data_IF_821982768951
#
_entry.id   IF_821982768951
#
_cell.length_a   1.000
_cell.length_b   1.000
_cell.length_c   1.000
_cell.angle_alpha   90.00
_cell.angle_beta   90.00
_cell.angle_gamma   90.00
#
_symmetry.space_group_name_H-M   'P 1'
#
loop_
_entity.id
_entity.type
_entity.pdbx_description
1 polymer ?
#
# COMPACT_ATOMS: atom_id res chain seq x y z
N UNK A 1 -8.23 -22.94 27.67
CA UNK A 1 -9.16 -21.37 28.33
C UNK A 1 -8.11 -20.40 28.46
N UNK A 2 -8.64 -19.20 27.91
CA UNK A 2 -7.52 -18.21 27.50
C UNK A 2 -7.39 -18.41 25.60
N UNK A 3 -7.70 -18.75 25.25
CA UNK A 3 -7.53 -18.81 23.74
C UNK A 3 -8.32 -17.55 22.92
N UNK A 4 -7.21 -17.16 21.75
CA UNK A 4 -7.55 -16.22 21.37
C UNK A 4 -8.75 -16.12 20.36
N UNK A 5 -9.78 -15.37 20.63
CA UNK A 5 -10.56 -15.55 19.64
C UNK A 5 -10.78 -15.09 18.49
N UNK A 6 -11.47 -15.65 17.29
CA UNK A 6 -11.84 -15.12 16.28
C UNK A 6 -13.12 -13.69 16.48
N UNK A 7 -12.68 -13.16 15.45
CA UNK A 7 -13.89 -11.63 15.14
C UNK A 7 -15.03 -11.59 14.02
N UNK A 8 -15.99 -11.45 14.38
CA UNK A 8 -16.76 -11.02 13.15
C UNK A 8 -17.40 -9.23 13.21
N UNK A 9 -17.70 -8.93 12.45
CA UNK A 9 -18.14 -7.53 12.66
C UNK A 9 -19.15 -7.65 11.50
N UNK A 10 -20.80 -7.79 11.89
CA UNK A 10 -21.73 -7.87 10.92
C UNK A 10 -22.39 -6.68 11.09
N UNK A 11 -22.35 -5.54 9.58
CA UNK A 11 -22.71 -4.67 9.67
C UNK A 11 -22.33 -3.27 9.04
N UNK A 12 -22.58 -2.18 8.08
CA UNK A 12 -21.60 -1.37 8.07
C UNK A 12 -21.43 -0.10 9.05
N UNK A 13 -22.09 0.25 9.57
CA UNK A 13 -22.01 0.68 10.89
C UNK A 13 -21.10 1.16 11.74
N UNK A 14 -20.31 0.14 11.76
CA UNK A 14 -18.99 -0.36 12.37
C UNK A 14 -18.04 0.53 11.66
N UNK A 15 -18.45 0.73 10.68
CA UNK A 15 -17.10 1.95 9.96
C UNK A 15 -17.89 2.91 9.35
N UNK A 16 -18.76 3.66 9.72
CA UNK A 16 -19.08 4.69 8.82
C UNK A 16 -19.76 5.66 10.61
N UNK A 17 -20.20 4.89 11.17
CA UNK A 17 -21.27 5.69 12.87
C UNK A 17 -19.95 5.87 13.92
N UNK A 18 -19.69 7.05 14.44
CA UNK A 18 -18.89 7.07 14.99
C UNK A 18 -18.85 6.53 16.47
N UNK A 19 -20.37 5.72 17.10
CA UNK A 19 -20.49 4.94 18.12
C UNK A 19 -20.08 3.61 17.83
N UNK A 20 -20.50 3.00 16.64
CA UNK A 20 -20.49 1.93 16.71
C UNK A 20 -18.29 1.74 16.37
N UNK A 21 -18.04 2.70 15.47
CA UNK A 21 -16.32 2.65 15.31
C UNK A 21 -16.14 2.74 17.08
N UNK A 22 -16.44 3.42 18.25
CA UNK A 22 -15.73 3.29 19.09
C UNK A 22 -15.93 1.21 19.95
N UNK A 23 -17.44 1.25 19.68
CA UNK A 23 -18.12 0.14 20.32
C UNK A 23 -16.40 -1.21 19.82
N UNK A 24 -16.61 -1.09 18.12
CA UNK A 24 -15.55 -2.07 17.60
C UNK A 24 -14.49 -2.18 17.99
N UNK A 25 -13.70 -0.57 18.50
CA UNK A 25 -12.41 -0.40 18.99
C UNK A 25 -12.64 -1.02 20.44
N UNK A 26 -13.57 -1.39 21.38
CA UNK A 26 -14.00 -1.36 22.84
C UNK A 26 -14.16 -2.58 22.94
N UNK A 27 -14.69 -3.63 21.74
CA UNK A 27 -14.44 -4.97 22.19
C UNK A 27 -13.33 -5.85 21.82
N UNK A 28 -12.57 -4.91 20.35
CA UNK A 28 -11.25 -5.59 19.78
C UNK A 28 -10.45 -5.24 21.03
N UNK A 29 -10.45 -4.03 21.43
CA UNK A 29 -8.98 -4.45 22.58
C UNK A 29 -9.34 -5.27 23.55
N UNK A 30 -11.12 -5.25 24.39
CA UNK A 30 -11.27 -6.11 25.75
C UNK A 30 -11.05 -7.24 25.11
N UNK A 31 -11.03 -8.02 23.89
CA UNK A 31 -11.46 -9.71 23.83
C UNK A 31 -10.33 -10.04 23.16
N UNK A 32 -8.78 -9.30 22.56
CA UNK A 32 -8.09 -9.86 21.76
C UNK A 32 -7.17 -10.41 22.48
N UNK A 33 -6.83 -10.41 23.77
CA UNK A 33 -5.84 -10.79 24.58
C UNK A 33 -4.04 -10.16 24.10
N UNK A 34 -3.58 -11.51 24.13
CA UNK A 34 -1.83 -11.10 23.68
C UNK A 34 -1.95 -10.92 22.22
N UNK A 35 -0.73 -9.64 21.58
CA UNK A 35 -0.55 -10.31 20.26
C UNK A 35 0.65 -10.57 20.05
N UNK A 36 0.39 -11.55 19.08
CA UNK A 36 1.54 -12.76 18.46
C UNK A 36 1.56 -12.90 17.28
N UNK A 37 3.21 -12.54 16.42
CA UNK A 37 3.35 -12.97 15.09
C UNK A 37 2.87 -14.67 14.41
N UNK A 38 2.89 -15.60 15.53
CA UNK A 38 3.17 -16.31 15.16
C UNK A 38 1.59 -17.57 16.13
N UNK A 39 0.78 -17.69 15.23
CA UNK A 39 -0.36 -18.32 15.51
C UNK A 39 -0.35 -20.15 15.25
N UNK A 40 -1.29 -21.08 16.35
CA UNK A 40 -1.56 -22.35 16.17
C UNK A 40 -2.67 -22.00 15.60
N UNK A 41 -3.10 -23.20 14.66
CA UNK A 41 -4.51 -23.42 14.09
C UNK A 41 -5.11 -24.28 14.56
N UNK A 42 -4.73 -24.96 15.55
CA UNK A 42 -5.62 -25.36 16.68
C UNK A 42 -6.32 -24.69 17.75
N UNK A 43 -5.51 -23.92 17.93
CA UNK A 43 -6.17 -22.34 18.85
C UNK A 43 -7.54 -21.78 17.97
N UNK A 44 -7.68 -22.04 16.94
CA UNK A 44 -8.58 -21.08 16.10
C UNK A 44 -10.04 -22.00 16.45
N UNK A 45 -10.42 -21.78 17.93
CA UNK A 45 -11.73 -23.17 18.25
C UNK A 45 -13.10 -22.12 18.71
N UNK A 46 -13.23 -20.52 18.31
CA UNK A 46 -14.21 -19.91 18.70
C UNK A 46 -13.80 -18.69 18.43
N UNK A 47 -15.49 -17.69 17.33
CA UNK A 47 -15.46 -16.94 17.22
C UNK A 47 -16.42 -15.82 18.08
N UNK A 48 -16.50 -14.65 18.24
CA UNK A 48 -16.76 -13.36 18.91
C UNK A 48 -17.82 -12.83 17.35
N UNK A 49 -18.69 -12.84 17.64
CA UNK A 49 -19.89 -12.33 16.46
C UNK A 49 -20.83 -11.34 17.58
N UNK A 50 -20.58 -10.00 16.66
CA UNK A 50 -21.01 -8.60 16.98
C UNK A 50 -21.89 -8.28 15.71
N UNK A 51 -23.28 -8.10 15.55
CA UNK A 51 -24.26 -7.73 14.52
C UNK A 51 -25.05 -6.41 15.16
N UNK A 52 -25.61 -5.58 13.84
CA UNK A 52 -26.10 -4.46 13.94
C UNK A 52 -27.06 -4.62 13.07
N UNK A 53 -28.29 -4.17 13.33
CA UNK A 53 -29.51 -4.18 12.31
C UNK A 53 -28.84 -2.87 11.66
N UNK A 54 -29.68 -2.35 10.69
CA UNK A 54 -29.60 -1.13 10.00
C UNK A 54 -29.93 0.04 10.61
N UNK A 55 -29.46 1.04 10.54
CA UNK A 55 -30.20 2.55 10.36
C UNK A 55 -30.95 3.21 9.52
N UNK A 56 -32.73 3.42 10.03
CA UNK A 56 -33.33 3.43 8.98
C UNK A 56 -33.11 5.47 9.19
N UNK A 57 -32.44 5.68 10.25
CA UNK A 57 -32.79 7.19 10.14
C UNK A 57 -31.79 7.60 10.84
N UNK A 58 -30.15 8.05 10.26
CA UNK A 58 -28.90 8.37 10.59
C UNK A 58 -28.81 9.72 11.86
N UNK A 59 -29.97 10.72 12.01
CA UNK A 59 -30.34 10.98 12.86
C UNK A 59 -31.47 11.25 14.31
N UNK A 60 -31.91 9.53 13.85
CA UNK A 60 -32.36 9.06 14.82
C UNK A 60 -31.78 8.83 16.14
N UNK A 61 -32.75 9.42 17.85
CA UNK A 61 -32.15 8.87 18.47
C UNK A 61 -31.94 7.74 19.19
N UNK A 62 -32.67 6.74 18.68
CA UNK A 62 -32.83 5.67 18.79
C UNK A 62 -32.01 4.37 17.67
N UNK A 63 -30.78 4.38 18.73
CA UNK A 63 -29.74 3.84 17.64
C UNK A 63 -30.13 1.95 17.76
N UNK A 64 -29.80 1.22 16.52
CA UNK A 64 -30.40 0.10 16.34
C UNK A 64 -29.46 -1.04 17.98
N UNK A 65 -29.99 -2.30 18.26
CA UNK A 65 -29.70 -3.17 19.06
C UNK A 65 -28.22 -3.78 18.91
N UNK A 66 -26.82 -3.61 19.37
CA UNK A 66 -25.88 -4.21 19.50
C UNK A 66 -26.36 -6.04 19.65
N UNK A 67 -25.96 -7.00 18.48
CA UNK A 67 -25.90 -8.43 19.09
C UNK A 67 -24.78 -9.13 19.31
N UNK A 68 -24.80 -9.36 20.45
CA UNK A 68 -23.28 -10.28 21.04
C UNK A 68 -23.71 -11.72 21.06
N UNK A 69 -22.96 -12.88 20.10
CA UNK A 69 -22.67 -13.96 20.46
C UNK A 69 -21.54 -14.56 20.19
N UNK A 70 -21.41 -15.94 20.74
CA UNK A 70 -20.12 -16.65 20.66
C UNK A 70 -20.95 -17.83 20.35
N UNK A 71 -20.14 -17.97 19.53
CA UNK A 71 -19.77 -19.74 18.50
C UNK A 71 -18.79 -20.44 18.00
N UNK A 72 -18.61 -21.56 18.51
CA UNK A 72 -17.57 -22.73 18.77
C UNK A 72 -17.28 -23.02 17.07
N UNK A 73 -16.13 -23.32 16.39
CA UNK A 73 -15.96 -23.43 14.87
C UNK A 73 -15.98 -25.30 15.16
N UNK A 74 -16.72 -25.69 13.70
CA UNK A 74 -16.53 -27.51 13.54
C UNK A 74 -15.99 -27.11 12.72
N UNK A 75 -14.90 -28.03 11.95
CA UNK A 75 -14.54 -28.13 10.45
C UNK A 75 -14.76 -29.61 10.25
N UNK A 76 -15.54 -29.77 8.87
CA UNK A 76 -15.93 -30.81 7.96
C UNK A 76 -14.33 -31.01 6.77
N UNK A 77 -14.34 -32.51 6.67
CA UNK A 77 -14.04 -32.39 5.16
C UNK A 77 -14.59 -31.98 3.76
N UNK A 78 -13.88 -31.17 3.14
CA UNK A 78 -14.23 -30.28 1.85
C UNK A 78 -13.84 -31.09 0.89
N UNK A 79 -13.18 -31.88 0.25
CA UNK A 79 -12.23 -32.09 -0.70
C UNK A 79 -11.37 -31.50 -0.85
N UNK A 80 -11.34 -30.12 -0.50
CA UNK A 80 -10.31 -29.18 -0.84
C UNK A 80 -9.62 -28.52 0.25
N UNK A 81 -8.07 -27.89 0.20
CA UNK A 81 -7.30 -27.25 0.74
C UNK A 81 -7.72 -26.50 2.15
N UNK A 82 -9.09 -26.17 1.67
CA UNK A 82 -10.17 -25.38 2.56
C UNK A 82 -11.14 -25.87 3.33
N UNK A 83 -11.07 -26.49 4.59
CA UNK A 83 -12.26 -27.39 5.10
C UNK A 83 -13.19 -26.69 4.82
N UNK A 84 -14.63 -27.23 5.21
CA UNK A 84 -15.87 -26.41 5.10
C UNK A 84 -16.17 -26.11 7.07
N UNK A 85 -16.66 -25.05 6.91
CA UNK A 85 -16.74 -24.74 8.41
C UNK A 85 -18.47 -24.55 9.15
N UNK A 86 -18.34 -25.08 10.00
CA UNK A 86 -20.06 -25.24 10.75
C UNK A 86 -19.99 -24.24 11.65
N UNK A 87 -21.01 -23.78 12.42
CA UNK A 87 -20.70 -22.51 13.80
C UNK A 87 -21.93 -23.71 14.71
N UNK A 88 -21.06 -23.73 16.14
CA UNK A 88 -22.39 -24.23 16.87
C UNK A 88 -22.51 -22.96 17.84
N UNK A 89 -23.62 -22.50 18.29
CA UNK A 89 -23.78 -21.83 19.65
C UNK A 89 -23.26 -21.83 20.87
N UNK A 90 -22.30 -21.69 21.78
CA UNK A 90 -21.87 -21.79 22.70
C UNK A 90 -21.99 -20.69 23.98
N UNK A 91 -22.48 -19.49 23.54
CA UNK A 91 -23.16 -18.21 24.32
C UNK A 91 -21.53 -17.44 25.06
N UNK A 92 -22.33 -16.52 25.54
CA UNK A 92 -23.01 -16.02 26.01
C UNK A 92 -24.03 -15.29 24.96
N UNK A 93 -25.40 -15.36 24.79
CA UNK A 93 -26.55 -14.41 24.23
C UNK A 93 -26.74 -12.98 24.72
N UNK A 94 -26.21 -12.29 24.02
CA UNK A 94 -26.24 -10.91 24.32
C UNK A 94 -26.99 -9.72 23.83
N UNK A 95 -28.51 -8.65 24.11
CA UNK A 95 -28.20 -7.79 23.13
C UNK A 95 -28.17 -6.65 24.17
N UNK A 96 -27.05 -5.91 23.33
CA UNK A 96 -26.62 -4.41 24.31
C UNK A 96 -27.49 -3.06 23.48
N UNK A 97 -28.52 -2.68 24.65
CA UNK A 97 -28.92 -1.64 23.93
C UNK A 97 -27.95 -0.39 24.85
N UNK A 98 -27.38 0.68 23.27
CA UNK A 98 -26.75 1.71 23.26
C UNK A 98 -27.39 2.52 24.45
N UNK A 99 -27.05 3.15 25.47
CA UNK A 99 -27.33 3.96 26.41
C UNK A 99 -26.49 5.46 26.57
N UNK A 100 -25.73 5.87 27.63
CA UNK A 100 -25.31 7.08 27.69
C UNK A 100 -24.03 7.18 27.45
N UNK A 101 -23.12 7.57 26.66
CA UNK A 101 -21.81 8.06 26.73
C UNK A 101 -21.17 9.17 26.51
N UNK A 102 -19.53 8.53 26.60
CA UNK A 102 -18.69 10.32 26.81
C UNK A 102 -17.76 9.32 25.80
N UNK A 103 -17.20 10.64 24.79
CA UNK A 103 -16.72 10.51 23.68
C UNK A 103 -15.03 11.16 24.48
N UNK A 104 -13.92 10.81 23.66
CA UNK A 104 -12.52 11.03 24.58
C UNK A 104 -12.37 12.55 23.56
N UNK A 105 -11.99 13.87 24.06
CA UNK A 105 -11.39 14.78 23.76
C UNK A 105 -10.30 14.46 22.60
N UNK A 106 -10.01 15.68 21.81
CA UNK A 106 -9.51 14.91 20.57
C UNK A 106 -7.77 14.82 20.81
N UNK A 107 -7.19 15.46 21.71
CA UNK A 107 -5.87 15.65 22.37
C UNK A 107 -5.78 14.55 22.58
N UNK A 108 -6.34 14.16 23.70
CA UNK A 108 -6.37 12.64 24.23
C UNK A 108 -6.48 11.68 23.50
N UNK A 109 -7.35 11.14 22.46
CA UNK A 109 -7.23 10.54 21.30
C UNK A 109 -5.81 10.44 20.67
N UNK A 110 -5.21 11.84 20.41
CA UNK A 110 -3.99 11.55 19.86
C UNK A 110 -2.82 10.83 19.84
N UNK A 111 -2.87 11.27 21.45
CA UNK A 111 -1.49 11.17 22.47
C UNK A 111 -1.90 9.26 22.35
N UNK A 112 -3.08 8.60 22.49
CA UNK A 112 -3.49 7.74 22.83
C UNK A 112 -3.07 6.46 21.54
N UNK A 113 -3.20 7.36 20.48
CA UNK A 113 -3.18 6.37 19.20
C UNK A 113 -1.36 6.69 19.13
N UNK A 114 -0.85 7.47 19.52
CA UNK A 114 0.52 7.37 19.01
C UNK A 114 1.53 6.13 19.40
N UNK A 115 2.22 5.99 18.04
CA UNK A 115 2.96 5.02 17.98
C UNK A 115 4.26 5.15 18.66
N UNK A 116 5.22 4.00 19.46
CA UNK A 116 6.46 4.47 19.73
C UNK A 116 7.40 4.55 18.70
N UNK A 117 8.60 5.42 18.71
CA UNK A 117 9.02 5.87 17.13
C UNK A 117 10.39 5.04 16.79
N UNK A 118 10.41 3.77 18.22
CA UNK A 118 11.20 3.10 17.64
C UNK A 118 10.75 1.65 17.18
N UNK A 119 9.34 1.30 16.70
CA UNK A 119 8.66 0.70 16.49
C UNK A 119 8.57 0.94 14.60
N UNK A 120 8.83 2.07 14.66
CA UNK A 120 8.06 3.36 13.32
C UNK A 120 9.88 2.81 12.45
N UNK A 121 10.06 2.09 11.47
CA UNK A 121 11.59 2.07 10.75
C UNK A 121 11.75 3.22 9.63
N UNK A 122 12.56 3.66 10.55
CA UNK A 122 13.02 5.06 9.20
C UNK A 122 13.19 4.76 7.82
N UNK A 123 12.47 4.21 6.76
CA UNK A 123 12.68 4.38 5.53
C UNK A 123 13.84 5.12 5.41
N UNK A 124 14.86 5.02 4.81
CA UNK A 124 16.22 6.16 4.55
C UNK A 124 15.61 6.10 2.97
N UNK A 125 15.27 7.11 2.22
CA UNK A 125 15.10 7.29 1.00
C UNK A 125 16.35 6.40 0.27
N UNK A 126 15.77 5.94 -0.92
CA UNK A 126 17.24 5.71 -1.83
C UNK A 126 18.21 4.40 -0.70
N UNK A 127 17.44 3.73 0.32
CA UNK A 127 18.58 2.84 0.77
C UNK A 127 17.52 1.83 1.05
N UNK A 128 17.90 0.89 0.69
CA UNK A 128 17.59 -0.95 0.99
C UNK A 128 18.47 -1.71 2.05
N UNK A 129 17.85 -2.49 2.58
CA UNK A 129 18.54 -4.03 3.20
C UNK A 129 17.64 -4.97 1.98
N UNK A 130 19.04 -5.42 1.34
CA UNK A 130 19.13 -6.92 0.51
C UNK A 130 18.57 -8.36 1.34
N UNK A 131 18.54 -9.46 1.04
CA UNK A 131 17.67 -10.54 1.50
C UNK A 131 19.11 -11.37 2.82
N UNK A 132 19.98 -10.62 2.06
CA UNK A 132 21.35 -11.04 2.83
C UNK A 132 21.84 -9.96 4.10
N UNK A 133 21.02 -9.17 4.48
CA UNK A 133 21.23 -7.87 5.45
C UNK A 133 21.80 -7.08 5.13
N UNK A 134 22.49 -6.66 3.58
CA UNK A 134 23.53 -5.53 3.10
C UNK A 134 22.49 -4.76 2.92
N UNK A 135 23.14 -3.73 3.31
CA UNK A 135 22.62 -2.37 2.89
C UNK A 135 23.03 -1.68 1.43
N UNK A 136 22.03 -1.99 0.34
CA UNK A 136 22.15 -1.31 -1.25
C UNK A 136 21.46 0.22 -1.20
N UNK A 137 22.27 0.81 -1.62
CA UNK A 137 21.39 2.33 -1.88
C UNK A 137 22.30 2.47 -3.50
N UNK A 138 20.75 3.22 -3.82
CA UNK A 138 20.50 3.44 -5.32
C UNK A 138 20.98 4.77 -6.10
N UNK A 139 21.83 4.59 -6.59
CA UNK A 139 22.31 6.03 -7.48
C UNK A 139 21.69 5.82 -8.46
N UNK A 140 20.14 7.22 -8.72
CA UNK A 140 19.65 7.44 -9.98
C UNK A 140 20.69 8.65 -11.00
N UNK A 141 21.02 7.88 -11.99
CA UNK A 141 22.03 9.10 -12.71
C UNK A 141 21.19 9.71 -13.66
N UNK A 142 21.14 11.02 -13.81
CA UNK A 142 20.55 11.75 -14.50
C UNK A 142 20.84 11.29 -15.80
N UNK A 143 20.28 11.47 -17.50
CA UNK A 143 20.48 11.94 -18.69
C UNK A 143 21.51 12.55 -18.92
N UNK A 144 22.69 11.87 -19.28
CA UNK A 144 24.04 12.66 -20.05
C UNK A 144 23.56 13.15 -21.54
N UNK A 145 23.26 13.93 -21.48
CA UNK A 145 23.40 15.04 -22.59
C UNK A 145 24.57 15.66 -22.78
N UNK A 146 25.12 15.12 -24.24
CA UNK A 146 26.46 15.37 -24.38
C UNK A 146 26.53 16.71 -25.75
N UNK A 147 25.62 16.62 -26.70
CA UNK A 147 25.03 17.48 -27.37
C UNK A 147 25.65 19.00 -27.50
N UNK A 148 25.56 19.41 -25.90
CA UNK A 148 25.95 20.28 -25.86
C UNK A 148 27.38 20.48 -25.22
N UNK A 149 28.85 19.71 -25.66
CA UNK A 149 29.57 19.32 -25.31
C UNK A 149 30.62 19.90 -26.33
N UNK A 150 30.86 21.23 -26.99
CA UNK A 150 31.37 21.50 -28.01
C UNK A 150 33.15 21.46 -27.44
N UNK A 151 33.92 20.25 -28.21
CA UNK A 151 35.45 19.83 -27.98
C UNK A 151 36.21 20.93 -29.10
N UNK A 152 37.42 21.05 -27.83
CA UNK A 152 38.35 22.36 -28.36
C UNK A 152 38.49 22.34 -29.62
N UNK A 153 38.03 23.54 -30.37
CA UNK A 153 38.74 23.59 -31.98
C UNK A 153 39.93 23.79 -31.70
N UNK A 154 40.95 22.72 -32.19
CA UNK A 154 42.67 22.38 -32.25
C UNK A 154 42.66 22.94 -33.76
N UNK A 155 43.79 23.59 -33.74
CA UNK A 155 44.38 23.66 -35.27
C UNK A 155 44.56 22.71 -36.14
N UNK A 156 44.77 21.66 -35.38
CA UNK A 156 44.85 20.21 -36.57
C UNK A 156 43.62 19.71 -37.07
N UNK A 157 42.41 19.95 -35.94
CA UNK A 157 40.98 19.67 -36.25
C UNK A 157 40.24 20.86 -37.42
N UNK A 158 41.46 21.79 -37.85
CA UNK A 158 40.26 22.85 -38.90
C UNK A 158 40.99 22.51 -40.39
N UNK A 159 40.10 22.35 -41.29
CA UNK A 159 40.49 21.80 -42.99
C UNK A 159 41.08 22.84 -43.14
N UNK A 160 41.00 24.38 -42.95
CA UNK A 160 41.95 25.45 -43.25
C UNK A 160 43.32 25.42 -43.07
N UNK A 161 44.09 24.43 -42.35
CA UNK A 161 45.24 24.15 -42.35
C UNK A 161 45.60 22.67 -42.48
N UNK A 162 44.99 22.48 -43.60
CA UNK A 162 45.13 21.40 -44.67
C UNK A 162 46.45 21.64 -45.69
N UNK A 163 47.27 20.32 -45.72
CA UNK A 163 48.13 20.81 -46.75
C UNK A 163 48.02 20.50 -48.29
N UNK A 164 47.00 19.68 -48.44
CA UNK A 164 46.50 19.06 -49.98
C UNK A 164 45.69 20.52 -49.94
N UNK A 165 45.93 20.97 -51.10
CA UNK A 165 45.20 21.83 -52.28
C UNK A 165 43.92 20.87 -53.10
N UNK A 166 42.67 20.58 -52.62
CA UNK A 166 41.89 20.44 -53.79
C UNK A 166 42.12 20.67 -55.25
N UNK A 167 43.09 20.35 -55.81
CA UNK A 167 43.37 20.23 -56.96
C UNK A 167 44.27 19.16 -57.67
N UNK A 168 44.41 18.10 -56.99
CA UNK A 168 45.56 16.97 -57.38
C UNK A 168 44.52 15.94 -56.50
N UNK A 169 43.32 15.27 -57.40
CA UNK A 169 43.04 13.62 -57.09
C UNK A 169 41.57 13.26 -57.63
N UNK A 170 41.24 13.54 -59.17
CA UNK A 170 40.08 12.86 -59.30
C UNK A 170 41.20 11.06 -59.25
N UNK A 171 41.16 10.37 -58.64
CA UNK A 171 41.17 8.81 -58.75
C UNK A 171 40.43 8.21 -57.77
N UNK A 172 39.52 7.15 -58.20
CA UNK A 172 38.87 6.14 -57.28
C UNK A 172 37.51 6.56 -56.06
N UNK A 173 36.43 6.52 -56.87
CA UNK A 173 35.19 5.47 -56.52
C UNK A 173 35.12 4.60 -55.59
N UNK A 174 34.71 5.48 -54.23
CA UNK A 174 34.20 4.39 -53.29
C UNK A 174 32.81 4.78 -53.46
N UNK A 175 31.39 4.27 -54.22
CA UNK A 175 30.37 4.02 -54.00
C UNK A 175 30.00 3.78 -52.05
N UNK A 176 29.89 4.70 -51.74
CA UNK A 176 28.72 4.52 -50.46
C UNK A 176 27.39 5.27 -49.84
N UNK A 177 26.46 4.58 -50.22
CA UNK A 177 25.00 4.83 -50.42
C UNK A 177 24.52 5.02 -49.05
N UNK A 178 24.56 6.79 -49.17
CA UNK A 178 22.63 6.83 -47.70
C UNK A 178 22.28 8.22 -48.66
N UNK A 179 21.36 7.95 -49.32
CA UNK A 179 19.67 8.85 -49.90
C UNK A 179 19.33 9.92 -48.35
N UNK A 180 19.85 10.93 -48.16
CA UNK A 180 19.11 11.70 -47.33
C UNK A 180 18.20 12.28 -48.17
N UNK A 181 16.86 11.54 -47.77
CA UNK A 181 16.02 12.43 -47.81
C UNK A 181 15.67 13.79 -47.12
N UNK A 182 15.48 14.41 -48.11
CA UNK A 182 14.75 15.53 -47.63
C UNK A 182 13.75 15.72 -47.01
N UNK A 183 13.45 15.76 -45.50
CA UNK A 183 11.84 16.05 -45.01
C UNK A 183 12.06 16.57 -44.20
N UNK A 184 11.00 17.95 -45.26
CA UNK A 184 10.97 19.19 -44.66
C UNK A 184 10.45 19.40 -43.20
N UNK A 185 10.45 20.25 -42.07
CA UNK A 185 10.54 20.55 -40.89
C UNK A 185 8.69 21.04 -41.11
N UNK A 186 7.89 20.19 -40.38
CA UNK A 186 6.07 19.96 -39.73
C UNK A 186 6.11 21.78 -39.31
N UNK A 187 5.05 22.36 -39.71
CA UNK A 187 4.53 23.85 -38.90
C UNK A 187 4.18 23.28 -37.77
N UNK A 188 4.78 24.09 -36.62
CA UNK A 188 4.00 24.10 -35.50
C UNK A 188 2.12 24.38 -35.48
N UNK A 189 1.36 23.31 -34.78
CA UNK A 189 0.24 23.68 -34.54
C UNK A 189 0.14 24.09 -33.39
N UNK A 190 -0.55 25.03 -33.16
CA UNK A 190 -0.77 26.19 -31.71
C UNK A 190 -1.95 25.07 -30.79
N UNK A 191 -1.71 25.32 -29.59
CA UNK A 191 -2.40 24.26 -28.88
C UNK A 191 -3.63 25.24 -28.38
N UNK A 192 -4.81 25.34 -28.74
CA UNK A 192 -6.35 25.72 -27.57
C UNK A 192 -6.03 25.20 -26.33
#
# INVERSE_FOLDING_TARGET
>A
MGLKPMFTFNGPEFDTHPVYQHLKSLFLDFYRGEETDLQDVAGLQYVIALSVGEIEDPNSSQLPLLHFRVYKLKTFKSGQKVPRVEIDEIGPRLDFKIGRRVTPPPEVEKDAYAKPKQLQPKQKKNVSTDFMGDKVAQIHLGKQDLGKLQTRKMKGLKSKYDQVSDDDEDLDQFEDADEIFDDEPEAKKQKI
#
